data_IF_244694527603
#
_entry.id   IF_244694527603
#
_cell.length_a   1.000
_cell.length_b   1.000
_cell.length_c   1.000
_cell.angle_alpha   90.00
_cell.angle_beta   90.00
_cell.angle_gamma   90.00
#
_symmetry.space_group_name_H-M   'P 1'
#
loop_
_entity.id
_entity.type
_entity.pdbx_description
1 polymer ?
#
# COMPACT_ATOMS: atom_id res chain seq x y z
N UNK A 1 -13.29 4.70 14.02
CA UNK A 1 -12.53 4.55 15.24
C UNK A 1 -12.01 3.05 15.03
N UNK A 2 -10.46 3.11 15.14
CA UNK A 2 -10.05 2.19 15.09
C UNK A 2 -10.13 0.95 16.00
N UNK A 3 -10.93 -0.52 15.25
CA UNK A 3 -11.05 -1.39 15.70
C UNK A 3 -10.01 -2.36 15.68
N UNK A 4 -9.46 -3.52 16.33
CA UNK A 4 -8.50 -4.64 17.11
C UNK A 4 -8.84 -5.41 16.29
N UNK A 5 -8.78 -6.03 15.71
CA UNK A 5 -8.41 -7.62 14.75
C UNK A 5 -7.72 -8.36 15.52
N UNK A 6 -7.95 -9.53 16.31
CA UNK A 6 -7.64 -10.65 16.79
C UNK A 6 -6.57 -11.12 16.33
N UNK A 7 -4.83 -11.36 16.06
CA UNK A 7 -4.20 -12.27 15.22
C UNK A 7 -3.29 -12.81 15.82
N UNK A 8 -2.68 -14.05 15.85
CA UNK A 8 -2.07 -14.57 16.13
C UNK A 8 -0.07 -13.43 15.87
N UNK A 9 0.24 -13.24 16.64
CA UNK A 9 1.66 -12.76 16.55
C UNK A 9 1.91 -11.18 15.58
N UNK A 10 0.38 -11.05 15.17
CA UNK A 10 0.65 -9.45 14.80
C UNK A 10 -0.63 -8.70 15.71
N UNK A 11 -0.47 -7.39 15.44
CA UNK A 11 -0.90 -5.98 15.75
C UNK A 11 -2.08 -5.53 14.33
N UNK A 12 -3.13 -5.81 14.57
CA UNK A 12 -3.89 -4.99 13.11
C UNK A 12 -5.66 -4.61 13.54
N UNK A 13 -5.22 -3.21 13.20
CA UNK A 13 -6.40 -2.10 13.27
C UNK A 13 -6.88 -1.59 12.17
N UNK A 14 -8.29 -1.71 12.39
CA UNK A 14 -9.37 -1.60 11.42
C UNK A 14 -10.10 -0.40 11.65
N UNK A 15 -10.51 0.35 10.62
CA UNK A 15 -11.78 1.58 10.82
C UNK A 15 -12.24 1.46 9.35
N UNK A 16 -13.34 0.80 8.88
CA UNK A 16 -14.18 0.96 7.63
C UNK A 16 -14.50 2.18 7.86
N UNK A 17 -15.07 2.92 8.31
CA UNK A 17 -15.33 4.55 7.72
C UNK A 17 -14.19 6.02 7.96
N UNK A 18 -13.16 5.54 8.20
CA UNK A 18 -12.60 6.74 8.80
C UNK A 18 -11.70 7.86 7.96
N UNK A 19 -12.49 7.36 6.38
CA UNK A 19 -12.22 8.86 5.61
C UNK A 19 -14.11 8.44 5.23
N UNK A 20 -14.00 9.93 5.21
CA UNK A 20 -15.89 9.80 4.75
C UNK A 20 -15.54 10.10 3.40
N UNK A 21 -17.20 9.82 3.37
CA UNK A 21 -17.05 9.23 1.68
C UNK A 21 -17.05 9.82 0.38
N UNK A 22 -17.35 11.42 0.70
CA UNK A 22 -17.39 12.34 0.22
C UNK A 22 -15.56 12.65 -0.57
N UNK A 23 -14.82 12.44 0.93
CA UNK A 23 -13.22 13.05 0.59
C UNK A 23 -13.08 11.72 0.41
N UNK A 24 -13.13 10.30 0.14
CA UNK A 24 -12.74 9.25 -0.38
C UNK A 24 -12.82 8.86 -1.88
N UNK A 25 -14.04 10.02 -2.34
CA UNK A 25 -14.52 9.77 -3.76
C UNK A 25 -13.51 11.07 -4.46
N UNK A 26 -13.32 11.91 -3.86
CA UNK A 26 -12.36 12.97 -4.27
C UNK A 26 -10.98 12.85 -4.28
N UNK A 27 -10.34 11.90 -3.46
CA UNK A 27 -9.29 11.23 -3.21
C UNK A 27 -8.74 9.88 -4.34
N UNK A 28 -9.69 9.55 -4.55
CA UNK A 28 -10.04 8.56 -5.66
C UNK A 28 -9.96 8.80 -6.67
N UNK A 29 -10.74 9.86 -7.42
CA UNK A 29 -10.57 10.91 -8.42
C UNK A 29 -9.51 11.14 -8.64
N UNK A 30 -8.41 12.76 -7.64
CA UNK A 30 -7.03 12.67 -7.86
C UNK A 30 -6.87 11.79 -7.75
N UNK A 31 -6.15 10.68 -6.98
CA UNK A 31 -4.96 9.84 -7.23
C UNK A 31 -5.33 9.11 -8.59
N UNK A 32 -6.22 8.47 -9.31
CA UNK A 32 -6.67 7.87 -10.34
C UNK A 32 -6.07 8.76 -11.48
N UNK A 33 -6.66 9.94 -11.87
CA UNK A 33 -6.10 10.81 -12.64
C UNK A 33 -4.73 11.57 -12.67
N UNK A 34 -4.21 11.54 -11.47
CA UNK A 34 -3.27 12.67 -11.23
C UNK A 34 -1.53 11.86 -10.90
N UNK A 35 -1.99 10.59 -10.36
CA UNK A 35 -0.85 9.45 -10.38
C UNK A 35 0.09 8.85 -11.84
N UNK A 36 1.25 9.02 -11.43
CA UNK A 36 1.52 8.12 -12.97
C UNK A 36 1.95 6.56 -12.68
N UNK A 37 1.25 5.97 -13.04
CA UNK A 37 0.94 4.21 -12.87
C UNK A 37 1.65 3.76 -14.01
N UNK A 38 2.36 2.90 -13.36
CA UNK A 38 3.19 1.93 -13.99
C UNK A 38 2.91 0.07 -13.88
N UNK A 39 2.91 -0.17 -14.84
CA UNK A 39 3.10 -1.68 -14.74
C UNK A 39 4.26 -2.39 -13.96
N UNK A 40 4.64 -2.60 -13.11
CA UNK A 40 5.63 -3.27 -12.15
C UNK A 40 6.13 -4.81 -12.92
N UNK A 41 7.02 -4.82 -13.13
CA UNK A 41 7.73 -6.71 -13.31
C UNK A 41 8.48 -7.26 -12.08
N UNK A 42 8.16 -8.54 -11.70
CA UNK A 42 8.78 -9.14 -10.71
C UNK A 42 9.75 -10.13 -11.22
N UNK A 43 10.73 -10.42 -10.83
CA UNK A 43 11.18 -12.06 -11.34
C UNK A 43 10.71 -13.29 -10.48
N UNK A 44 9.88 -14.03 -11.28
CA UNK A 44 8.96 -15.08 -10.58
C UNK A 44 9.64 -16.14 -11.59
N UNK A 45 10.44 -17.45 -10.70
CA UNK A 45 10.86 -18.64 -11.58
C UNK A 45 12.59 -18.71 -12.47
N UNK A 46 13.07 -17.51 -12.23
CA UNK A 46 13.92 -16.57 -13.02
C UNK A 46 13.62 -15.47 -14.64
N UNK A 47 12.10 -15.57 -14.86
CA UNK A 47 11.60 -15.10 -15.56
C UNK A 47 11.17 -13.73 -14.68
N UNK A 48 11.05 -12.66 -15.72
CA UNK A 48 10.15 -11.37 -15.74
C UNK A 48 8.58 -11.67 -15.73
N UNK A 49 7.82 -11.00 -15.09
CA UNK A 49 6.27 -11.14 -15.24
C UNK A 49 6.02 -10.19 -14.62
N UNK A 50 5.02 -9.06 -15.43
CA UNK A 50 4.18 -7.98 -15.58
C UNK A 50 3.21 -8.24 -14.36
N UNK A 51 3.20 -7.40 -12.87
CA UNK A 51 2.57 -7.55 -12.38
C UNK A 51 0.77 -7.56 -12.75
N UNK A 52 -0.09 -8.27 -12.15
CA UNK A 52 -1.89 -7.75 -12.97
C UNK A 52 -1.85 -6.66 -11.73
N UNK A 53 -1.49 -5.48 -11.91
CA UNK A 53 -1.89 -4.16 -11.47
C UNK A 53 -1.49 -3.15 -11.74
N UNK A 54 -1.63 -1.93 -11.71
CA UNK A 54 -0.71 -0.74 -11.39
C UNK A 54 -0.30 -0.21 -10.52
N UNK A 55 1.07 0.53 -10.32
CA UNK A 55 1.82 0.78 -9.45
C UNK A 55 2.08 1.97 -9.37
N UNK A 56 2.44 2.55 -8.29
CA UNK A 56 3.03 4.14 -8.12
C UNK A 56 3.77 4.39 -7.30
N UNK A 57 5.25 4.32 -7.23
CA UNK A 57 5.58 4.75 -5.96
C UNK A 57 6.38 6.05 -5.68
N UNK A 58 6.02 6.45 -4.62
CA UNK A 58 5.71 8.20 -3.55
C UNK A 58 6.20 8.52 -2.65
N UNK A 59 7.02 9.33 -2.42
CA UNK A 59 7.82 9.64 -1.54
C UNK A 59 9.19 10.65 -0.97
N UNK A 60 9.28 10.68 0.36
CA UNK A 60 10.04 12.01 0.61
C UNK A 60 11.51 11.61 -0.65
N UNK A 61 12.12 12.65 -0.88
CA UNK A 61 13.44 12.33 -1.87
C UNK A 61 15.01 11.75 -1.71
N UNK A 62 14.28 11.29 0.13
CA UNK A 62 15.43 10.29 0.39
C UNK A 62 14.96 8.94 0.76
N UNK A 63 13.57 8.67 0.76
CA UNK A 63 12.95 7.53 0.45
C UNK A 63 13.04 6.53 -0.89
N UNK A 64 14.66 5.87 -0.42
CA UNK A 64 14.76 4.63 -1.41
C UNK A 64 13.86 3.40 -1.17
N UNK A 65 13.63 2.49 -2.29
CA UNK A 65 13.22 1.37 -2.14
C UNK A 65 13.78 -0.01 -2.88
N UNK A 66 14.05 -0.83 -2.54
CA UNK A 66 14.69 -2.27 -3.08
C UNK A 66 13.55 -3.01 -3.67
N UNK A 67 12.90 -3.20 -4.91
CA UNK A 67 11.92 -4.24 -4.91
C UNK A 67 12.55 -5.49 -5.79
N UNK A 68 12.65 -6.40 -5.76
CA UNK A 68 12.89 -7.55 -6.48
C UNK A 68 14.30 -7.40 -7.23
N UNK A 69 15.75 -6.62 -6.23
CA UNK A 69 16.42 -6.53 -6.74
C UNK A 69 16.99 -4.96 -7.22
N UNK A 70 16.38 -4.13 -7.93
CA UNK A 70 15.95 -3.25 -8.29
C UNK A 70 15.47 -2.21 -7.79
N UNK A 71 16.41 -0.95 -7.50
CA UNK A 71 16.36 0.18 -6.54
C UNK A 71 15.25 1.19 -7.30
N UNK A 72 14.10 2.18 -6.84
CA UNK A 72 13.46 2.65 -6.98
C UNK A 72 13.31 3.98 -6.43
N UNK A 73 13.29 5.01 -7.02
CA UNK A 73 13.75 6.40 -7.36
C UNK A 73 12.03 6.73 -6.71
N UNK A 74 11.87 7.33 -5.27
CA UNK A 74 10.57 8.15 -5.09
C UNK A 74 10.14 9.05 -6.27
N UNK A 75 8.38 9.18 -6.79
CA UNK A 75 7.94 9.85 -7.35
C UNK A 75 7.81 11.12 -6.02
N UNK A 76 7.69 12.41 -6.55
CA UNK A 76 7.46 13.57 -5.52
C UNK A 76 5.79 13.12 -5.17
N UNK A 77 5.62 13.78 -3.61
CA UNK A 77 4.06 13.81 -3.00
C UNK A 77 3.33 14.43 -4.65
N UNK A 78 2.01 14.00 -4.99
CA UNK A 78 1.03 14.45 -5.10
C UNK A 78 0.05 15.15 -3.92
N UNK A 79 -0.14 16.18 -4.08
CA UNK A 79 -0.81 17.06 -3.09
C UNK A 79 -2.32 16.42 -2.50
N UNK A 80 -2.86 15.78 -3.18
CA UNK A 80 -3.77 15.08 -2.32
C UNK A 80 -3.80 13.67 -1.44
N UNK A 81 -2.14 12.96 -1.82
CA UNK A 81 -1.35 12.08 -1.32
C UNK A 81 -0.69 12.90 0.39
N UNK A 82 -0.26 13.84 0.20
CA UNK A 82 0.33 14.50 0.95
C UNK A 82 -0.25 14.76 2.39
N UNK A 83 -1.56 15.69 1.75
CA UNK A 83 -2.92 15.99 2.75
C UNK A 83 -3.17 14.84 3.13
N UNK A 84 -3.76 13.56 2.49
CA UNK A 84 -3.69 12.01 3.56
C UNK A 84 -2.92 11.63 4.51
N UNK A 85 -1.29 11.91 4.22
CA UNK A 85 -0.63 11.48 4.94
C UNK A 85 -0.64 12.31 5.83
N UNK A 86 -0.94 13.69 6.36
CA UNK A 86 -1.19 14.42 7.13
C UNK A 86 -2.10 14.20 7.85
N UNK A 87 -3.28 14.14 7.54
CA UNK A 87 -4.60 13.32 8.49
C UNK A 87 -4.56 11.83 9.00
N UNK A 88 -3.49 10.62 8.34
CA UNK A 88 -2.98 9.51 8.96
C UNK A 88 -2.17 10.33 10.55
N UNK A 89 -1.64 10.96 10.05
CA UNK A 89 -0.27 11.48 10.76
C UNK A 89 -1.37 12.08 12.08
N UNK A 90 -1.78 13.19 11.77
CA UNK A 90 -2.92 13.12 13.41
C UNK A 90 -3.69 12.20 14.02
N UNK A 91 -4.25 11.49 13.04
CA UNK A 91 -5.26 10.22 13.69
C UNK A 91 -4.38 9.44 14.48
N UNK A 92 -3.26 9.10 13.90
CA UNK A 92 -2.26 7.51 14.44
C UNK A 92 -1.26 8.47 15.30
N UNK A 93 -0.74 9.69 15.39
CA UNK A 93 0.55 10.13 15.98
C UNK A 93 2.00 9.65 15.61
N UNK A 94 2.14 9.12 13.92
CA UNK A 94 2.89 8.57 13.41
C UNK A 94 3.35 9.21 12.17
N UNK A 95 4.81 9.35 11.66
CA UNK A 95 5.45 10.04 10.48
C UNK A 95 5.32 8.93 9.36
N UNK A 96 5.14 9.05 8.08
CA UNK A 96 5.23 8.49 7.15
C UNK A 96 5.99 8.80 5.81
N UNK A 97 7.00 8.26 5.28
CA UNK A 97 8.25 8.93 4.35
C UNK A 97 7.80 8.25 3.18
N UNK A 98 6.89 7.60 2.73
CA UNK A 98 6.63 6.71 1.74
C UNK A 98 4.90 6.16 1.44
N UNK A 99 4.54 5.99 -0.39
CA UNK A 99 3.70 5.50 -0.01
C UNK A 99 3.88 4.77 -1.46
N UNK A 100 3.55 3.35 -1.35
CA UNK A 100 3.23 2.18 -2.83
C UNK A 100 1.61 2.53 -3.22
N UNK A 101 0.98 3.65 -3.86
CA UNK A 101 -0.32 3.51 -4.34
C UNK A 101 -0.63 2.13 -5.01
N UNK A 102 -1.31 1.58 -5.14
CA UNK A 102 -1.83 -0.02 -6.04
C UNK A 102 -3.50 0.10 -6.89
N UNK A 103 -3.63 -0.17 -7.90
CA UNK A 103 -4.51 0.60 -8.54
C UNK A 103 -4.93 -0.76 -9.34
N UNK A 104 -6.21 -1.57 -8.68
CA UNK A 104 -6.97 -3.01 -9.32
C UNK A 104 -7.85 -2.28 -10.58
N UNK A 105 -7.61 -2.24 -11.36
CA UNK A 105 -8.36 -2.12 -12.42
C UNK A 105 -9.93 -2.43 -12.42
N UNK A 106 -9.87 -4.20 -12.32
CA UNK A 106 -11.12 -4.96 -12.38
C UNK A 106 -10.69 -6.00 -11.76
N UNK A 107 -11.54 -7.17 -11.18
CA UNK A 107 -11.51 -8.31 -10.50
C UNK A 107 -10.65 -9.29 -11.01
N UNK A 108 -10.00 -9.22 -12.43
CA UNK A 108 -8.32 -9.95 -12.50
C UNK A 108 -7.08 -9.38 -12.07
N UNK A 109 -6.95 -8.19 -12.18
CA UNK A 109 -6.01 -7.78 -11.32
C UNK A 109 -5.46 -8.15 -9.87
N UNK A 110 -4.85 -8.80 -9.42
CA UNK A 110 -4.21 -9.10 -7.88
C UNK A 110 -2.86 -8.90 -7.25
N UNK A 111 -2.96 -8.93 -5.78
CA UNK A 111 -1.93 -9.57 -5.49
C UNK A 111 -1.54 -10.74 -5.00
N UNK A 112 -0.72 -11.60 -5.32
CA UNK A 112 -0.07 -12.85 -4.57
C UNK A 112 0.35 -12.71 -2.95
N UNK A 113 0.40 -14.03 -2.24
CA UNK A 113 1.08 -14.06 -1.29
C UNK A 113 1.93 -13.21 -0.95
N UNK A 114 2.59 -12.27 -0.09
CA UNK A 114 3.73 -11.72 0.15
C UNK A 114 3.56 -10.93 1.45
N UNK A 115 4.93 -10.48 2.24
CA UNK A 115 4.94 -9.75 3.16
C UNK A 115 6.12 -8.75 2.65
N UNK A 116 5.76 -7.24 3.74
CA UNK A 116 6.63 -6.02 3.33
C UNK A 116 7.37 -6.62 4.40
N UNK A 117 8.25 -6.98 3.82
CA UNK A 117 9.41 -7.48 4.82
C UNK A 117 11.41 -7.07 4.25
N UNK A 118 10.89 -5.94 3.61
CA UNK A 118 11.89 -5.23 3.09
C UNK A 118 12.99 -4.30 3.96
N UNK A 119 13.91 -4.82 4.46
CA UNK A 119 15.15 -4.02 5.26
C UNK A 119 15.12 -2.42 5.19
N UNK A 120 14.68 -1.91 4.35
CA UNK A 120 14.73 -0.11 4.47
C UNK A 120 13.37 -0.23 5.31
N UNK A 121 12.46 -0.74 5.53
CA UNK A 121 11.59 -0.26 6.27
C UNK A 121 11.36 -0.73 7.81
N UNK A 122 13.36 -1.04 8.10
CA UNK A 122 13.35 -1.19 9.68
C UNK A 122 12.64 -2.89 10.10
N UNK A 123 13.20 -2.96 11.55
CA UNK A 123 12.55 -4.01 11.78
C UNK A 123 10.76 -4.79 12.08
N UNK A 124 10.18 -3.92 12.77
CA UNK A 124 9.07 -3.65 12.88
C UNK A 124 8.28 -2.40 12.65
N UNK A 125 7.83 -2.18 11.12
CA UNK A 125 7.32 -1.05 10.65
C UNK A 125 6.00 -1.37 10.89
N UNK A 126 5.71 0.04 11.00
CA UNK A 126 4.03 0.50 10.86
C UNK A 126 3.61 0.44 9.48
N UNK A 127 2.70 -0.04 8.51
CA UNK A 127 1.57 -0.11 7.45
C UNK A 127 0.73 0.46 7.64
N UNK A 128 0.44 1.84 7.44
CA UNK A 128 -0.73 2.45 7.16
C UNK A 128 -1.81 1.96 5.68
N UNK A 129 -2.67 1.40 5.06
CA UNK A 129 -3.08 0.83 4.70
C UNK A 129 -4.68 1.68 4.48
N UNK A 130 -4.70 2.12 3.25
CA UNK A 130 -6.06 3.06 2.61
C UNK A 130 -6.75 2.86 1.47
N UNK A 131 -7.57 1.97 1.50
CA UNK A 131 -8.37 1.43 0.86
C UNK A 131 -9.70 2.54 -0.68
N UNK A 132 -9.63 2.58 -1.32
CA UNK A 132 -10.70 3.65 -1.63
C UNK A 132 -11.45 3.01 -3.38
N UNK A 133 -12.72 3.39 -2.90
CA UNK A 133 -13.56 2.58 -4.39
C UNK A 133 -14.17 1.30 -4.24
N UNK A 134 -14.04 0.44 -4.90
CA UNK A 134 -14.63 -0.80 -5.18
C UNK A 134 -14.18 -1.59 -3.73
N UNK A 135 -15.18 -2.74 -3.55
CA UNK A 135 -14.35 -3.16 -1.80
C UNK A 135 -14.16 -4.32 -2.60
N UNK A 136 -12.63 -5.19 -1.48
CA UNK A 136 -12.16 -6.55 -2.27
C UNK A 136 -11.68 -7.02 -1.03
N UNK A 137 -11.36 -8.44 -1.28
CA UNK A 137 -11.01 -9.36 -0.45
C UNK A 137 -9.40 -9.12 0.07
N UNK A 138 -9.34 -8.72 1.42
CA UNK A 138 -7.90 -8.62 2.21
C UNK A 138 -7.66 -9.61 2.64
N UNK A 139 -7.06 -10.93 2.43
CA UNK A 139 -6.49 -12.09 2.95
C UNK A 139 -5.21 -12.23 3.71
N UNK A 140 -5.15 -12.23 5.11
CA UNK A 140 -4.34 -12.56 5.79
C UNK A 140 -3.84 -13.92 6.25
N UNK A 141 -2.65 -14.51 5.86
CA UNK A 141 -2.27 -15.78 6.35
C UNK A 141 -1.23 -15.81 7.60
N UNK A 142 -0.76 -16.27 8.13
CA UNK A 142 0.63 -16.20 9.52
C UNK A 142 1.52 -17.30 8.70
N UNK A 143 3.02 -16.64 8.71
CA UNK A 143 3.79 -17.49 8.08
C UNK A 143 4.10 -18.82 7.92
N UNK A 144 3.52 -19.53 9.22
CA UNK A 144 4.10 -20.63 9.82
C UNK A 144 2.73 -21.30 9.05
N UNK A 145 1.68 -21.16 9.05
CA UNK A 145 0.51 -21.69 8.54
C UNK A 145 0.69 -22.17 6.67
N UNK A 146 0.97 -24.01 7.04
CA UNK A 146 1.42 -24.66 5.89
C UNK A 146 0.83 -24.97 4.70
N UNK A 147 -1.17 -24.66 5.31
CA UNK A 147 -2.20 -25.41 5.30
C UNK A 147 -2.25 -24.13 3.51
N UNK A 148 -2.49 -24.98 2.22
CA UNK A 148 -3.42 -24.43 1.29
C UNK A 148 -4.61 -24.33 0.90
#
# INVERSE_FOLDING_TARGET
MLHALSLPDAELLMDPGWLPPARADALMGALRDGLHWEVHRIRMFGRWVDCPRLSSWIGDGDASYVYSGARFEPRPWHPALAQLRSELRSTLGLDFNSVLANRYRDGRDAMGWHSDDEPELGPQPVIASTSLGAARRFALKHRRDRQC
#
